data_IF_011438401783
#
_entry.id   IF_011438401783
#
_cell.length_a   1.000
_cell.length_b   1.000
_cell.length_c   1.000
_cell.angle_alpha   90.00
_cell.angle_beta   90.00
_cell.angle_gamma   90.00
#
_symmetry.space_group_name_H-M   'P 1'
#
loop_
_entity.id
_entity.type
_entity.pdbx_description
1 polymer ?
#
# COMPACT_ATOMS: atom_id res chain seq x y z
N UNK A 1 -8.15 -32.67 -67.64
CA UNK A 1 -7.08 -31.85 -68.05
C UNK A 1 -7.11 -31.13 -67.11
N UNK A 2 -5.53 -30.22 -66.54
CA UNK A 2 -6.07 -28.80 -65.56
C UNK A 2 -5.66 -27.97 -66.61
N UNK A 3 -6.92 -26.98 -66.92
CA UNK A 3 -6.44 -25.97 -67.51
C UNK A 3 -5.45 -24.66 -66.73
N UNK A 4 -5.88 -24.61 -65.86
CA UNK A 4 -4.63 -23.45 -65.49
C UNK A 4 -3.33 -24.01 -65.43
N UNK A 5 -2.72 -25.00 -65.24
CA UNK A 5 -1.59 -25.30 -65.26
C UNK A 5 -0.65 -25.58 -66.89
N UNK A 6 -2.07 -25.92 -67.88
CA UNK A 6 -1.25 -25.39 -68.63
C UNK A 6 -1.34 -23.94 -69.56
N UNK A 7 -2.39 -23.64 -69.01
CA UNK A 7 -2.12 -21.87 -69.07
C UNK A 7 -0.50 -21.28 -68.49
N UNK A 8 -0.14 -21.41 -67.73
CA UNK A 8 0.76 -20.88 -66.90
C UNK A 8 1.67 -22.05 -67.45
N UNK A 9 2.13 -23.22 -68.03
CA UNK A 9 2.85 -23.66 -68.96
C UNK A 9 3.50 -23.09 -70.13
N UNK A 10 2.30 -22.72 -70.85
CA UNK A 10 1.95 -21.84 -71.72
C UNK A 10 2.22 -20.36 -71.44
N UNK A 11 2.02 -19.73 -70.70
CA UNK A 11 2.91 -18.33 -70.65
C UNK A 11 4.25 -18.00 -70.16
N UNK A 12 4.86 -19.97 -69.73
CA UNK A 12 6.14 -19.95 -69.87
C UNK A 12 6.98 -19.99 -70.79
N UNK A 13 6.40 -20.63 -71.82
CA UNK A 13 7.05 -20.98 -73.04
C UNK A 13 6.87 -19.58 -73.82
N UNK A 14 6.71 -18.69 -73.58
CA UNK A 14 6.47 -17.08 -73.91
C UNK A 14 7.83 -16.24 -73.06
N UNK A 15 8.29 -16.97 -72.28
CA UNK A 15 9.77 -16.52 -71.65
C UNK A 15 10.75 -16.21 -73.23
N UNK A 16 11.50 -15.08 -72.06
CA UNK A 16 12.54 -14.61 -73.15
C UNK A 16 13.81 -15.68 -72.75
N UNK A 17 13.40 -16.88 -72.36
CA UNK A 17 14.50 -17.72 -71.95
C UNK A 17 14.38 -18.95 -72.59
N UNK A 18 15.35 -19.55 -73.98
CA UNK A 18 15.23 -20.28 -74.68
C UNK A 18 15.00 -21.62 -74.26
N UNK A 19 15.96 -21.95 -73.07
CA UNK A 19 16.16 -23.04 -72.61
C UNK A 19 14.98 -23.26 -71.52
N UNK A 20 14.26 -22.58 -70.68
CA UNK A 20 12.91 -23.00 -69.85
C UNK A 20 12.04 -22.88 -71.14
N UNK A 21 11.97 -21.90 -71.98
CA UNK A 21 11.07 -22.19 -73.14
C UNK A 21 10.66 -23.35 -73.77
N UNK A 22 11.56 -24.37 -74.21
CA UNK A 22 12.17 -25.19 -74.74
C UNK A 22 11.13 -26.86 -73.84
N UNK A 23 11.22 -25.64 -72.25
CA UNK A 23 11.42 -27.28 -71.15
C UNK A 23 9.52 -27.03 -70.91
N UNK A 24 9.33 -25.75 -71.06
CA UNK A 24 7.66 -25.48 -71.04
C UNK A 24 7.16 -26.26 -72.36
N UNK A 25 7.84 -25.71 -73.36
CA UNK A 25 6.73 -26.49 -74.43
C UNK A 25 6.55 -28.31 -74.40
N UNK A 26 7.59 -28.94 -74.20
CA UNK A 26 8.04 -29.96 -73.60
C UNK A 26 7.09 -30.42 -72.69
N UNK A 27 6.86 -29.96 -71.65
CA UNK A 27 5.92 -30.17 -70.46
C UNK A 27 4.47 -29.84 -70.94
N UNK A 28 4.54 -28.59 -71.66
CA UNK A 28 2.84 -28.34 -72.44
C UNK A 28 1.97 -29.61 -73.06
N UNK A 29 3.32 -30.17 -74.26
CA UNK A 29 3.36 -31.26 -74.84
C UNK A 29 2.66 -32.41 -74.51
N UNK A 30 3.44 -32.98 -72.94
CA UNK A 30 3.15 -33.99 -72.11
C UNK A 30 1.98 -34.14 -71.65
N UNK A 31 1.67 -32.66 -71.37
CA UNK A 31 0.12 -32.67 -70.43
C UNK A 31 -1.10 -32.61 -71.85
N UNK A 32 -0.75 -32.28 -72.46
CA UNK A 32 -2.07 -32.56 -73.73
C UNK A 32 -1.93 -33.75 -74.35
N UNK A 33 -0.75 -34.48 -74.41
CA UNK A 33 -0.78 -35.90 -75.16
C UNK A 33 -1.60 -37.06 -74.23
N UNK A 34 -1.39 -36.55 -72.58
CA UNK A 34 -1.90 -37.22 -71.02
C UNK A 34 -3.85 -36.76 -71.42
N UNK A 35 -3.85 -36.05 -72.07
CA UNK A 35 -5.41 -35.52 -72.10
C UNK A 35 -5.60 -35.98 -73.86
N UNK A 36 -5.16 -36.54 -74.67
CA UNK A 36 -5.81 -36.89 -75.92
C UNK A 36 -5.73 -36.24 -77.00
N UNK A 37 -5.35 -35.30 -76.64
CA UNK A 37 -5.19 -33.88 -77.17
C UNK A 37 -3.67 -33.94 -78.46
N UNK A 38 -3.63 -33.24 -79.57
CA UNK A 38 -2.44 -33.50 -80.44
C UNK A 38 -2.12 -32.00 -80.23
N UNK A 39 -1.05 -31.09 -80.49
CA UNK A 39 -0.84 -29.71 -80.12
C UNK A 39 -0.37 -29.41 -81.66
N UNK A 40 -0.77 -30.19 -82.58
CA UNK A 40 -0.47 -29.52 -83.97
C UNK A 40 -1.44 -29.07 -84.21
N UNK A 41 -2.69 -29.74 -83.62
CA UNK A 41 -3.93 -29.68 -84.73
C UNK A 41 -4.75 -28.48 -83.63
N UNK A 42 -3.95 -28.83 -82.52
CA UNK A 42 -4.86 -27.60 -81.48
C UNK A 42 -3.81 -26.02 -81.52
N UNK A 43 -2.57 -25.52 -82.25
CA UNK A 43 -2.37 -24.96 -82.75
C UNK A 43 -2.47 -24.55 -84.05
N UNK A 44 -2.91 -25.52 -85.30
CA UNK A 44 -3.89 -24.64 -86.15
C UNK A 44 -4.87 -24.58 -85.93
N UNK A 45 -5.83 -24.76 -84.81
CA UNK A 45 -7.23 -24.40 -85.46
C UNK A 45 -7.13 -22.71 -84.38
N UNK A 46 -6.14 -22.90 -82.84
CA UNK A 46 -5.86 -21.57 -82.92
C UNK A 46 -5.38 -20.29 -84.23
N UNK A 47 -4.67 -20.86 -84.86
CA UNK A 47 -3.96 -20.40 -86.07
C UNK A 47 -4.93 -19.31 -86.92
N UNK A 48 -5.83 -20.27 -87.02
CA UNK A 48 -7.33 -20.38 -88.12
C UNK A 48 -8.46 -19.69 -87.84
N UNK A 49 -8.44 -19.32 -85.82
CA UNK A 49 -9.47 -19.14 -85.54
C UNK A 49 -8.51 -17.93 -84.71
N UNK A 50 -7.71 -16.89 -84.93
CA UNK A 50 -7.32 -15.82 -84.41
C UNK A 50 -8.35 -15.07 -83.75
N UNK A 51 -8.13 -13.95 -82.76
CA UNK A 51 -8.69 -13.34 -81.93
C UNK A 51 -9.39 -12.50 -82.77
N UNK A 52 -10.93 -12.69 -83.05
CA UNK A 52 -11.96 -11.56 -83.64
C UNK A 52 -12.55 -10.71 -82.54
N UNK A 53 -11.08 -9.88 -82.31
CA UNK A 53 -11.47 -8.71 -81.41
C UNK A 53 -12.56 -8.04 -82.19
N UNK A 54 -14.04 -8.16 -81.91
CA UNK A 54 -14.96 -7.21 -82.80
C UNK A 54 -14.52 -5.87 -82.61
N UNK A 55 -15.00 -4.83 -83.39
CA UNK A 55 -14.24 -3.25 -83.57
C UNK A 55 -15.13 -2.44 -82.07
N UNK A 56 -15.94 -3.31 -81.34
CA UNK A 56 -16.20 -2.33 -80.45
C UNK A 56 -15.87 -3.08 -79.51
N UNK A 57 -14.63 -3.68 -79.56
CA UNK A 57 -14.10 -3.79 -78.10
C UNK A 57 -12.91 -3.56 -78.30
N UNK A 58 -12.36 -3.07 -79.54
CA UNK A 58 -10.85 -2.60 -79.99
C UNK A 58 -11.25 -0.95 -79.54
N UNK A 59 -12.48 -0.40 -79.70
CA UNK A 59 -12.88 1.14 -79.14
C UNK A 59 -12.86 1.46 -77.84
N UNK A 60 -13.32 0.49 -76.99
CA UNK A 60 -13.10 0.11 -75.34
C UNK A 60 -11.80 -0.47 -75.11
N UNK A 61 -10.72 -0.72 -75.76
CA UNK A 61 -9.67 -0.79 -75.23
C UNK A 61 -8.91 0.50 -75.86
N UNK A 62 -9.08 1.19 -77.21
CA UNK A 62 -9.09 2.52 -77.27
C UNK A 62 -9.10 3.60 -76.59
N UNK A 63 -10.37 3.48 -75.60
CA UNK A 63 -10.72 4.19 -74.55
C UNK A 63 -9.89 4.01 -73.02
N UNK A 64 -10.10 2.90 -72.89
CA UNK A 64 -9.20 2.73 -71.79
C UNK A 64 -7.58 3.13 -71.55
N UNK A 65 -7.28 2.52 -72.78
CA UNK A 65 -5.47 3.46 -72.85
C UNK A 65 -5.46 4.25 -72.85
N UNK A 66 -6.60 5.37 -73.55
CA UNK A 66 -6.74 6.74 -73.65
C UNK A 66 -6.90 7.40 -71.92
N UNK A 67 -7.70 6.71 -71.16
CA UNK A 67 -8.04 7.16 -69.77
C UNK A 67 -6.54 6.52 -68.63
N UNK A 68 -5.92 5.34 -68.84
CA UNK A 68 -5.01 5.12 -68.29
C UNK A 68 -3.65 6.04 -68.61
N UNK A 69 -3.64 6.78 -70.11
CA UNK A 69 -2.67 7.55 -70.39
C UNK A 69 -2.97 8.68 -69.49
N UNK A 70 -4.08 9.09 -69.52
CA UNK A 70 -3.97 10.95 -68.93
C UNK A 70 -4.16 10.38 -66.94
N UNK A 71 -4.23 9.48 -66.42
CA UNK A 71 -4.15 9.00 -65.03
C UNK A 71 -2.55 9.00 -65.23
N UNK A 72 -1.95 8.04 -65.86
CA UNK A 72 -0.07 8.15 -65.48
C UNK A 72 0.33 9.64 -65.57
N UNK A 73 -0.29 10.89 -67.05
CA UNK A 73 0.01 12.32 -66.94
C UNK A 73 0.06 13.18 -65.28
N UNK A 74 -1.77 12.61 -65.11
CA UNK A 74 -2.12 12.79 -63.73
C UNK A 74 -0.72 12.10 -62.49
N UNK A 75 -0.73 11.05 -62.43
CA UNK A 75 -0.01 10.74 -61.45
C UNK A 75 1.83 11.13 -61.49
N UNK A 76 2.14 11.63 -62.75
CA UNK A 76 3.43 11.59 -62.81
C UNK A 76 3.12 13.36 -62.33
N UNK A 77 2.68 14.61 -63.02
CA UNK A 77 2.33 15.51 -62.57
C UNK A 77 2.09 16.27 -60.79
N UNK A 78 1.60 14.88 -60.16
CA UNK A 78 1.40 15.18 -58.55
C UNK A 78 2.36 14.41 -57.73
N UNK A 79 3.06 13.62 -58.50
CA UNK A 79 4.79 13.00 -58.23
C UNK A 79 5.59 13.81 -58.60
N UNK A 80 5.66 14.93 -59.53
CA UNK A 80 6.51 15.88 -59.51
C UNK A 80 6.33 16.73 -58.48
N UNK A 81 4.89 17.21 -58.51
CA UNK A 81 4.38 18.82 -57.60
C UNK A 81 5.01 17.71 -56.08
N UNK A 82 4.68 16.73 -55.40
CA UNK A 82 5.14 16.10 -54.09
C UNK A 82 6.75 15.86 -54.54
N UNK A 83 7.89 15.72 -55.34
CA UNK A 83 8.83 16.28 -55.97
C UNK A 83 9.39 17.67 -55.59
N UNK A 84 8.52 18.63 -56.35
CA UNK A 84 8.88 19.95 -56.21
C UNK A 84 8.44 20.79 -55.28
N UNK A 85 7.41 20.69 -54.85
CA UNK A 85 6.64 20.88 -53.04
C UNK A 85 7.11 20.10 -52.04
N UNK A 86 8.40 19.77 -51.96
CA UNK A 86 9.08 19.11 -51.03
C UNK A 86 10.42 19.11 -50.99
N UNK A 87 11.08 20.23 -50.50
CA UNK A 87 11.59 19.59 -48.86
C UNK A 87 10.58 19.29 -48.20
N UNK A 88 10.94 17.87 -47.49
CA UNK A 88 9.87 17.56 -46.55
C UNK A 88 9.65 18.37 -45.37
N UNK A 89 7.99 18.21 -45.54
CA UNK A 89 7.22 18.69 -44.35
C UNK A 89 7.37 18.35 -42.88
N UNK A 90 8.27 18.11 -42.62
CA UNK A 90 9.32 17.59 -41.27
C UNK A 90 10.81 17.82 -41.46
N UNK A 91 10.91 19.25 -40.67
CA UNK A 91 12.40 19.48 -40.36
C UNK A 91 13.76 18.22 -41.01
N UNK A 92 14.71 18.80 -41.50
CA UNK A 92 15.54 17.56 -41.98
C UNK A 92 16.18 17.32 -40.88
N UNK A 93 17.15 16.15 -41.05
CA UNK A 93 17.99 14.99 -40.43
C UNK A 93 18.35 16.06 -39.11
N UNK A 94 18.84 17.49 -38.85
CA UNK A 94 19.33 18.27 -38.27
C UNK A 94 18.01 18.61 -37.06
N UNK A 95 17.27 18.59 -37.72
CA UNK A 95 15.89 18.84 -36.93
C UNK A 95 15.93 17.55 -35.82
N UNK A 96 15.14 16.43 -36.94
CA UNK A 96 15.42 15.61 -36.12
C UNK A 96 16.10 15.01 -34.85
N UNK A 97 17.41 15.05 -35.69
CA UNK A 97 18.20 15.05 -34.31
C UNK A 97 18.39 15.97 -33.19
N UNK A 98 17.67 17.20 -33.25
CA UNK A 98 17.47 18.00 -32.48
C UNK A 98 16.21 17.96 -31.58
N UNK A 99 15.26 17.21 -31.89
CA UNK A 99 14.33 16.42 -31.13
C UNK A 99 14.50 15.45 -30.52
N UNK A 100 15.62 14.71 -30.73
CA UNK A 100 15.86 13.39 -30.78
C UNK A 100 17.27 13.53 -29.41
N UNK A 101 17.91 14.53 -29.35
CA UNK A 101 18.91 15.26 -28.44
C UNK A 101 17.93 16.17 -26.87
N UNK A 102 16.78 16.28 -27.56
CA UNK A 102 15.38 17.33 -26.37
C UNK A 102 15.14 15.67 -25.80
N UNK A 103 14.68 14.39 -26.36
CA UNK A 103 14.10 13.40 -26.21
C UNK A 103 14.87 12.56 -24.70
N UNK A 104 16.21 12.75 -25.35
CA UNK A 104 17.59 12.06 -24.34
C UNK A 104 17.73 12.70 -23.23
N UNK A 105 17.65 14.75 -23.37
CA UNK A 105 17.96 15.27 -22.26
C UNK A 105 16.66 15.21 -21.21
N UNK A 106 15.16 15.53 -21.49
CA UNK A 106 13.72 15.17 -20.93
C UNK A 106 14.03 13.50 -20.25
N UNK A 107 14.57 12.35 -21.00
CA UNK A 107 14.68 11.31 -20.28
C UNK A 107 15.40 11.21 -19.34
N UNK A 108 16.56 11.60 -19.11
CA UNK A 108 18.30 12.06 -18.16
C UNK A 108 17.18 12.71 -17.00
N UNK A 109 16.37 13.89 -17.25
CA UNK A 109 16.07 14.67 -16.21
C UNK A 109 14.86 13.58 -15.11
N UNK A 110 14.33 13.52 -16.17
CA UNK A 110 13.25 12.44 -15.72
C UNK A 110 13.49 10.66 -14.72
N UNK A 111 15.13 10.40 -15.48
CA UNK A 111 15.47 9.67 -14.50
C UNK A 111 16.17 9.97 -13.14
N UNK A 112 16.87 11.56 -13.11
CA UNK A 112 17.22 12.09 -11.84
C UNK A 112 15.88 12.51 -11.02
N UNK A 113 14.83 12.62 -11.35
CA UNK A 113 14.15 13.07 -11.11
C UNK A 113 13.36 11.79 -10.39
N UNK A 114 13.31 11.05 -10.61
CA UNK A 114 12.96 9.18 -10.15
C UNK A 114 13.77 9.09 -9.04
N UNK A 115 15.35 9.01 -9.19
CA UNK A 115 16.12 8.98 -8.53
C UNK A 115 16.06 9.58 -6.92
N UNK A 116 15.87 11.22 -7.30
CA UNK A 116 15.69 11.96 -5.97
C UNK A 116 14.21 12.04 -5.55
N UNK A 117 13.20 11.86 -5.91
CA UNK A 117 12.02 11.46 -4.92
C UNK A 117 12.31 9.97 -4.94
N UNK A 118 12.99 8.77 -5.19
CA UNK A 118 13.43 7.85 -4.61
C UNK A 118 14.16 7.59 -3.44
N UNK A 119 15.42 8.95 -2.97
CA UNK A 119 15.74 9.07 -1.82
C UNK A 119 14.87 9.82 -1.28
N UNK A 120 14.23 10.95 -1.71
CA UNK A 120 13.45 11.40 -0.57
C UNK A 120 12.14 10.44 0.11
N UNK A 121 11.85 9.56 -0.80
CA UNK A 121 10.90 8.63 0.10
C UNK A 121 11.33 8.18 1.36
N UNK A 122 12.96 7.47 0.73
CA UNK A 122 13.46 5.84 1.77
C UNK A 122 13.80 7.53 2.86
N UNK A 123 14.10 8.92 2.93
CA UNK A 123 14.48 9.78 3.96
C UNK A 123 13.05 9.64 4.57
N UNK A 124 11.94 10.27 3.99
CA UNK A 124 10.83 10.01 4.63
C UNK A 124 10.29 8.55 5.34
N UNK A 125 10.33 7.45 5.09
CA UNK A 125 10.21 6.36 6.01
C UNK A 125 11.02 6.17 6.58
N UNK A 126 12.52 6.79 6.78
CA UNK A 126 13.54 6.78 8.29
C UNK A 126 12.83 7.78 8.91
N UNK A 127 12.15 9.04 8.34
CA UNK A 127 11.62 10.05 9.50
C UNK A 127 10.75 9.44 10.18
N UNK A 128 9.68 8.58 9.71
CA UNK A 128 8.74 8.22 10.01
C UNK A 128 8.88 6.78 11.20
N UNK A 129 9.89 6.14 10.72
CA UNK A 129 10.27 5.37 11.63
C UNK A 129 10.99 6.47 13.08
N UNK A 130 11.73 7.00 13.31
CA UNK A 130 12.23 7.45 14.24
C UNK A 130 11.30 8.13 15.18
N UNK A 131 9.99 9.07 14.12
CA UNK A 131 8.74 9.40 14.92
C UNK A 131 8.31 8.30 15.77
N UNK A 132 8.14 7.03 15.26
CA UNK A 132 7.26 5.79 15.72
C UNK A 132 8.14 5.41 17.12
N UNK A 133 9.51 5.41 16.63
CA UNK A 133 10.05 4.50 17.70
C UNK A 133 10.19 5.99 18.82
N UNK A 134 10.18 7.34 18.99
CA UNK A 134 10.11 8.35 19.76
C UNK A 134 8.76 8.19 20.20
N UNK A 135 7.88 7.96 19.60
CA UNK A 135 6.47 7.76 19.98
C UNK A 135 6.18 6.69 21.72
N UNK A 136 7.18 5.56 20.69
CA UNK A 136 7.37 3.95 21.15
C UNK A 136 7.86 4.97 23.38
N UNK A 137 8.92 5.56 22.84
CA UNK A 137 9.58 5.76 23.96
C UNK A 137 9.36 6.87 24.93
N UNK A 138 8.31 7.73 24.50
CA UNK A 138 7.45 8.33 25.37
C UNK A 138 6.32 7.85 25.61
N UNK A 139 5.77 6.71 25.28
CA UNK A 139 4.42 5.84 26.05
C UNK A 139 5.23 5.29 27.00
N UNK A 140 6.71 4.38 26.55
CA UNK A 140 7.21 4.30 27.83
C UNK A 140 7.73 4.88 29.30
N UNK A 141 8.00 5.96 28.71
CA UNK A 141 8.35 7.13 30.00
C UNK A 141 7.09 7.91 30.55
N UNK A 142 5.78 7.74 29.86
CA UNK A 142 4.71 8.15 30.51
C UNK A 142 4.59 6.75 31.88
N UNK A 143 4.54 5.48 31.08
CA UNK A 143 4.22 4.26 32.27
C UNK A 143 5.10 4.66 33.35
N UNK A 144 6.24 4.80 33.19
CA UNK A 144 7.40 5.23 34.56
C UNK A 144 7.15 6.21 35.04
N UNK A 145 6.23 7.20 34.26
CA UNK A 145 6.02 8.70 35.27
C UNK A 145 4.76 8.09 36.00
N UNK A 146 4.08 7.25 35.81
CA UNK A 146 3.31 6.70 36.59
C UNK A 146 2.68 5.99 37.91
N UNK A 147 4.29 4.68 37.53
CA UNK A 147 4.94 4.14 38.50
C UNK A 147 5.29 4.52 39.18
N UNK A 148 6.62 5.58 38.80
CA UNK A 148 6.86 6.67 40.19
C UNK A 148 5.76 7.40 41.13
N UNK A 149 5.07 8.07 40.35
CA UNK A 149 3.87 8.89 40.63
C UNK A 149 3.27 8.00 41.72
N UNK A 150 2.34 6.44 41.49
CA UNK A 150 1.54 5.67 42.25
C UNK A 150 2.91 5.48 43.70
N UNK A 151 4.32 5.55 43.43
CA UNK A 151 5.14 4.80 44.59
C UNK A 151 4.99 5.95 45.50
N UNK A 152 5.51 7.16 44.84
CA UNK A 152 5.36 8.99 45.55
C UNK A 152 4.09 8.79 46.40
N UNK A 153 2.76 8.14 45.85
CA UNK A 153 1.80 8.15 46.85
C UNK A 153 1.44 7.38 47.85
N UNK A 154 2.01 5.85 47.98
CA UNK A 154 2.18 4.89 48.38
C UNK A 154 3.43 5.29 49.85
N UNK A 155 4.19 6.24 49.43
CA UNK A 155 5.38 6.41 50.51
C UNK A 155 4.95 7.83 50.98
N UNK A 156 3.93 8.18 50.82
CA UNK A 156 3.64 9.95 50.97
C UNK A 156 2.52 9.37 52.09
N UNK A 157 1.47 8.65 52.07
CA UNK A 157 0.71 8.22 53.02
C UNK A 157 1.74 7.01 54.03
N UNK A 158 2.48 6.58 53.93
CA UNK A 158 3.19 5.81 54.67
C UNK A 158 4.03 7.01 55.92
N UNK A 159 4.48 8.12 55.10
CA UNK A 159 5.21 9.38 55.78
C UNK A 159 3.58 9.79 56.98
N UNK A 160 2.39 9.93 56.68
CA UNK A 160 1.75 10.82 56.83
C UNK A 160 1.24 9.95 58.10
N UNK A 161 1.50 8.55 57.83
CA UNK A 161 0.83 7.36 58.94
C UNK A 161 2.28 7.57 60.31
N UNK A 162 3.16 7.45 59.60
CA UNK A 162 4.12 7.65 61.03
C UNK A 162 4.32 8.80 61.51
N UNK A 163 3.59 9.89 60.91
CA UNK A 163 3.81 11.12 61.65
C UNK A 163 3.10 11.12 62.55
N UNK A 164 1.53 10.57 62.07
CA UNK A 164 0.19 10.58 62.84
C UNK A 164 0.84 9.63 63.74
N UNK A 165 1.28 8.59 64.19
CA UNK A 165 1.95 7.73 65.16
C UNK A 165 2.85 8.47 65.93
N UNK A 166 4.15 9.11 65.30
CA UNK A 166 4.78 10.22 66.40
C UNK A 166 3.75 11.04 66.91
N UNK A 167 3.26 11.76 66.52
CA UNK A 167 2.51 12.44 67.45
C UNK A 167 1.77 11.69 68.44
N UNK A 168 0.91 10.75 68.12
CA UNK A 168 0.36 9.70 69.12
C UNK A 168 1.27 9.08 70.60
N UNK A 169 2.13 8.83 69.90
CA UNK A 169 3.41 8.32 70.75
C UNK A 169 3.57 9.83 71.86
N UNK A 170 4.42 10.88 71.14
CA UNK A 170 4.50 12.17 71.92
C UNK A 170 3.42 12.32 72.83
N UNK A 171 1.89 12.62 72.61
CA UNK A 171 1.22 12.72 73.50
C UNK A 171 1.12 11.80 74.69
N UNK A 172 1.23 10.48 74.41
CA UNK A 172 1.43 9.10 75.29
C UNK A 172 2.40 9.33 76.03
N UNK A 173 3.79 9.95 75.97
CA UNK A 173 4.84 9.80 76.57
C UNK A 173 4.78 11.26 77.49
N UNK A 174 4.28 12.21 76.87
CA UNK A 174 3.89 13.30 77.43
C UNK A 174 2.50 13.02 78.63
N UNK A 175 1.75 12.00 78.39
CA UNK A 175 0.74 11.73 80.01
C UNK A 175 1.31 11.03 80.65
N UNK A 176 2.38 10.20 80.28
CA UNK A 176 3.18 9.58 81.80
C UNK A 176 3.98 9.99 82.24
N UNK A 177 4.51 11.37 81.79
CA UNK A 177 5.67 11.99 82.29
C UNK A 177 4.86 12.50 83.56
N UNK A 178 3.60 13.62 83.13
CA UNK A 178 2.85 14.00 84.13
C UNK A 178 2.72 13.09 85.31
N UNK A 179 2.07 11.60 84.65
CA UNK A 179 1.82 10.48 85.90
C UNK A 179 3.23 10.37 86.78
N UNK A 180 4.53 10.39 86.34
CA UNK A 180 5.42 10.06 87.10
C UNK A 180 6.19 11.11 87.59
N UNK A 181 5.61 12.78 87.17
CA UNK A 181 6.21 13.59 88.36
C UNK A 181 4.93 13.71 88.94
N UNK A 182 3.41 13.46 89.06
CA UNK A 182 2.92 13.30 89.93
C UNK A 182 3.18 12.51 91.13
N UNK A 183 3.64 11.44 90.44
CA UNK A 183 4.09 10.02 91.49
C UNK A 183 5.39 10.64 92.24
N UNK A 184 6.52 10.91 91.94
CA UNK A 184 7.60 12.14 91.94
C UNK A 184 7.11 12.92 93.49
N UNK A 185 6.15 13.53 93.06
CA UNK A 185 5.12 14.76 93.85
C UNK A 185 4.93 14.49 95.08
N UNK A 186 4.06 12.99 94.77
CA UNK A 186 3.38 12.46 96.17
C UNK A 186 4.57 11.57 96.90
N UNK A 187 5.92 11.09 96.46
CA UNK A 187 6.47 10.31 97.25
C UNK A 187 7.48 11.52 98.02
N UNK A 188 7.79 12.44 97.33
CA UNK A 188 8.71 13.79 98.14
C UNK A 188 7.69 14.73 98.97
N UNK A 189 6.59 14.70 98.67
CA UNK A 189 5.35 15.07 100.05
C UNK A 189 4.39 14.23 100.27
N UNK A 190 4.78 12.90 101.28
CA UNK A 190 3.64 11.78 101.63
C UNK A 190 2.50 13.34 102.34
N UNK A 191 1.51 13.27 101.74
CA UNK A 191 0.31 13.58 102.30
C UNK A 191 -0.03 13.29 103.35
N UNK A 192 -0.03 13.81 104.65
CA UNK A 192 -0.58 13.66 105.98
C UNK A 192 -1.66 12.46 106.07
N UNK A 193 -1.08 11.03 106.83
CA UNK A 193 -2.12 9.79 107.14
C UNK A 193 -3.61 10.71 107.28
N UNK A 194 -4.39 10.15 106.27
CA UNK A 194 -6.06 10.54 106.78
C UNK A 194 -6.09 10.31 108.27
N UNK A 195 -6.13 11.62 108.84
CA UNK A 195 -6.82 11.66 110.22
C UNK A 195 -8.39 11.01 110.14
N UNK A 196 -7.97 9.74 111.10
CA UNK A 196 -9.55 8.99 111.04
C UNK A 196 -10.87 9.78 110.92
N UNK A 197 -11.35 10.46 109.74
CA UNK A 197 -12.68 10.74 109.86
C UNK A 197 -13.47 9.53 110.08
N UNK A 198 -14.04 9.62 110.88
CA UNK A 198 -15.41 8.90 111.26
C UNK A 198 -16.47 8.54 109.99
N UNK A 199 -16.51 7.27 109.90
CA UNK A 199 -17.00 6.82 108.79
C UNK A 199 -18.65 7.17 108.69
N UNK A 200 -19.39 7.81 107.99
CA UNK A 200 -20.51 8.21 108.04
C UNK A 200 -21.24 7.24 107.10
N UNK A 201 -22.33 6.23 107.91
CA UNK A 201 -23.04 5.44 107.49
C UNK A 201 -23.31 5.14 106.25
N UNK A 202 -22.89 3.44 105.11
CA UNK A 202 -24.02 3.68 104.01
C UNK A 202 -25.17 4.17 103.85
N UNK A 203 -25.83 5.24 102.75
CA UNK A 203 -27.18 5.38 102.24
C UNK A 203 -27.76 3.93 101.55
N UNK A 204 -28.61 3.81 101.57
CA UNK A 204 -29.52 2.55 101.30
C UNK A 204 -29.34 2.33 99.31
N UNK A 205 -29.67 1.40 99.39
CA UNK A 205 -30.09 0.98 97.52
C UNK A 205 -30.87 1.59 96.97
N UNK A 206 -30.70 2.60 96.16
CA UNK A 206 -31.70 3.40 95.59
C UNK A 206 -31.83 2.48 94.11
N UNK A 207 -33.33 1.85 94.39
CA UNK A 207 -33.66 1.17 93.26
C UNK A 207 -33.79 1.68 92.29
N UNK A 208 -32.73 0.39 90.92
CA UNK A 208 -32.79 1.04 89.36
C UNK A 208 -34.15 1.55 89.00
N UNK A 209 -34.00 2.45 88.11
CA UNK A 209 -34.39 3.43 86.94
C UNK A 209 -34.09 2.84 85.64
N UNK A 210 -34.88 2.27 84.98
CA UNK A 210 -34.10 1.80 82.96
C UNK A 210 -35.16 2.83 83.01
N UNK A 211 -34.74 3.38 82.09
CA UNK A 211 -35.63 4.34 81.18
C UNK A 211 -35.36 3.67 79.48
N UNK A 212 -36.00 2.65 79.03
CA UNK A 212 -36.30 2.45 77.13
C UNK A 212 -35.44 2.98 76.17
N UNK A 213 -35.57 2.31 75.34
CA UNK A 213 -34.95 2.18 74.01
C UNK A 213 -34.98 2.77 73.23
N UNK A 214 -34.04 3.81 72.88
CA UNK A 214 -34.23 4.96 71.69
C UNK A 214 -33.89 3.79 70.40
N UNK A 215 -34.77 3.74 69.23
CA UNK A 215 -34.98 4.27 68.34
C UNK A 215 -34.00 3.58 67.38
N UNK A 216 -33.62 2.26 66.44
CA UNK A 216 -32.88 1.87 65.26
C UNK A 216 -32.80 3.15 64.33
N UNK A 217 -31.24 3.22 64.26
CA UNK A 217 -30.93 4.23 62.75
C UNK A 217 -30.67 3.34 61.82
N UNK A 218 -31.55 3.35 60.91
CA UNK A 218 -30.85 2.31 59.81
C UNK A 218 -29.68 1.73 59.01
N UNK A 219 -29.59 0.67 58.68
CA UNK A 219 -28.13 0.03 58.05
C UNK A 219 -27.85 1.53 56.40
N UNK A 220 -26.93 1.46 56.23
CA UNK A 220 -26.12 2.28 54.92
C UNK A 220 -26.77 1.07 54.15
N UNK A 221 -26.87 1.26 52.39
CA UNK A 221 -27.24 0.44 51.75
C UNK A 221 -26.18 -0.30 50.84
N UNK A 222 -26.52 -1.60 50.03
CA UNK A 222 -25.49 -2.23 49.86
C UNK A 222 -24.38 -1.93 48.83
N UNK A 223 -23.26 -1.49 48.39
CA UNK A 223 -22.41 -1.64 46.92
C UNK A 223 -22.69 -2.68 46.73
N UNK A 224 -23.08 -3.43 45.29
CA UNK A 224 -23.08 -4.47 44.25
C UNK A 224 -21.48 -4.57 43.92
N UNK A 225 -21.23 -5.42 44.00
CA UNK A 225 -20.59 -6.36 43.17
C UNK A 225 -19.10 -5.71 42.13
N UNK A 226 -18.06 -6.33 41.93
CA UNK A 226 -17.48 -6.60 40.62
C UNK A 226 -16.41 -7.66 41.09
N UNK A 227 -16.95 -8.68 40.56
CA UNK A 227 -15.57 -9.62 40.58
C UNK A 227 -14.53 -9.28 39.23
N UNK A 228 -13.20 -9.51 40.07
CA UNK A 228 -12.07 -10.21 38.83
C UNK A 228 -10.95 -10.19 39.62
N UNK A 229 -11.04 -11.69 39.83
CA UNK A 229 -10.20 -12.96 38.93
C UNK A 229 -8.86 -12.12 39.13
N UNK A 230 -7.40 -12.84 39.33
CA UNK A 230 -6.11 -12.74 38.89
C UNK A 230 -5.17 -12.47 39.78
N UNK A 231 -4.73 -13.37 40.80
CA UNK A 231 -3.49 -13.50 41.58
C UNK A 231 -2.41 -13.56 40.25
N UNK A 232 -1.23 -13.32 40.63
CA UNK A 232 -0.26 -13.32 39.59
C UNK A 232 0.82 -14.50 40.35
N UNK A 233 0.44 -15.56 40.04
CA UNK A 233 1.82 -16.32 40.72
C UNK A 233 3.63 -16.33 40.14
N UNK A 234 4.13 -15.21 40.96
CA UNK A 234 5.67 -15.15 40.70
C UNK A 234 5.94 -16.66 40.59
N UNK A 235 6.81 -16.25 38.80
CA UNK A 235 8.12 -17.33 38.56
C UNK A 235 9.08 -16.57 38.04
N UNK A 236 10.14 -16.10 39.38
CA UNK A 236 11.56 -15.89 38.45
C UNK A 236 11.90 -16.86 37.99
N UNK A 237 12.48 -15.99 36.41
CA UNK A 237 13.20 -16.41 35.53
C UNK A 237 13.67 -17.36 36.30
N UNK A 238 15.25 -18.58 35.71
CA UNK A 238 16.30 -18.37 35.47
C UNK A 238 16.73 -20.26 33.98
N UNK A 239 17.22 -19.64 33.10
CA UNK A 239 18.28 -20.10 32.33
C UNK A 239 18.38 -21.98 32.85
#
# INVERSE_FOLDING_TARGET
MDVQRLAKVLALAASDNDAEALHALRTAGRLLESAGLDFVALASRLAEGGPVVSATRLEDLEDTVFDLRNEIRHLRSENEKLRQGGPVAGGGLAAAAQDVAQTIRLKAELDELRETLGAEKRRADSAQAAERALHADLVQAAELAERLGAQFDSLKGRADRLEAENRRLGLVAAALKVELDERIADQSHPLPPPLAAAVPPAPAPVVRAEPAPRRASAPPPPAARRGKAGAPVSQYALF
#
